data_IF_592412179500
#
_entry.id   IF_592412179500
#
_cell.length_a   1.000
_cell.length_b   1.000
_cell.length_c   1.000
_cell.angle_alpha   90.00
_cell.angle_beta   90.00
_cell.angle_gamma   90.00
#
_symmetry.space_group_name_H-M   'P 1'
#
loop_
_entity.id
_entity.type
_entity.pdbx_description
1 polymer ?
#
# COMPACT_ATOMS: atom_id res chain seq x y z
N UNK A 1 3.69 9.05 7.12
CA UNK A 1 2.55 8.74 7.91
C UNK A 1 2.21 10.35 7.88
N UNK A 2 1.22 11.11 7.61
CA UNK A 2 0.85 12.46 7.76
C UNK A 2 0.29 12.66 9.28
N UNK A 3 0.38 14.15 9.66
CA UNK A 3 -0.32 13.88 11.22
C UNK A 3 -1.44 13.94 11.62
N UNK A 4 -1.82 13.95 12.87
CA UNK A 4 -3.78 13.58 13.07
C UNK A 4 -3.89 13.69 14.44
N UNK A 5 -4.78 14.86 14.71
CA UNK A 5 -5.43 15.47 16.15
C UNK A 5 -5.89 14.60 16.99
N UNK A 6 -6.12 13.18 16.61
CA UNK A 6 -6.30 12.54 17.47
C UNK A 6 -6.03 10.96 17.37
N UNK A 7 -5.45 11.30 16.53
CA UNK A 7 -4.43 9.49 16.34
C UNK A 7 -3.11 9.57 16.50
N UNK A 8 -2.46 8.38 15.90
CA UNK A 8 -1.30 8.76 15.96
C UNK A 8 -0.72 8.53 14.83
N UNK A 9 -1.55 9.25 13.94
CA UNK A 9 -1.24 9.49 12.38
C UNK A 9 -1.87 8.55 11.49
N UNK A 10 -2.07 9.09 10.01
CA UNK A 10 -2.47 8.85 9.13
C UNK A 10 -1.86 8.75 8.31
N UNK A 11 -1.66 6.97 8.04
CA UNK A 11 -1.08 6.41 7.26
C UNK A 11 -1.68 6.34 5.43
N UNK A 12 -1.21 7.23 4.74
CA UNK A 12 -1.24 7.94 3.64
C UNK A 12 -0.38 7.17 2.01
N UNK A 13 -1.38 6.23 1.32
CA UNK A 13 -0.61 6.15 0.40
C UNK A 13 -1.12 6.79 -1.24
N UNK A 14 -0.38 7.31 -1.79
CA UNK A 14 -1.42 7.90 -2.90
C UNK A 14 -0.88 7.08 -4.43
N UNK A 15 -1.83 6.84 -5.04
CA UNK A 15 -1.74 6.58 -6.34
C UNK A 15 -1.52 7.10 -7.91
N UNK A 16 -0.69 8.00 -8.17
CA UNK A 16 -0.96 8.75 -9.59
C UNK A 16 -0.55 7.91 -10.61
N UNK A 17 -1.45 8.13 -11.34
CA UNK A 17 -1.97 7.27 -12.43
C UNK A 17 -1.44 8.20 -13.67
N UNK A 18 -0.76 7.83 -15.28
CA UNK A 18 -0.57 8.34 -16.21
C UNK A 18 -1.59 9.52 -17.32
N UNK A 19 -2.68 8.80 -16.96
CA UNK A 19 -4.29 9.22 -17.59
C UNK A 19 -5.04 10.08 -16.72
N UNK A 20 -4.54 11.03 -15.65
CA UNK A 20 -5.07 11.77 -14.91
C UNK A 20 -5.39 11.59 -13.71
N UNK A 21 -5.57 10.22 -13.39
CA UNK A 21 -6.35 9.61 -12.01
C UNK A 21 -5.38 9.91 -10.68
N UNK A 22 -6.04 9.87 -10.19
CA UNK A 22 -5.25 9.31 -8.43
C UNK A 22 -6.32 8.40 -7.42
N UNK A 23 -5.38 7.69 -6.73
CA UNK A 23 -6.59 6.95 -6.01
C UNK A 23 -5.36 7.38 -4.74
N UNK A 24 -6.28 7.60 -3.36
CA UNK A 24 -5.59 7.71 -2.09
C UNK A 24 -5.95 6.86 -1.03
N UNK A 25 -5.17 6.50 -0.68
CA UNK A 25 -5.41 5.30 1.05
C UNK A 25 -5.01 5.92 1.89
N UNK A 26 -6.31 6.30 3.11
CA UNK A 26 -6.04 6.58 4.51
C UNK A 26 -6.71 5.46 5.61
N UNK A 27 -5.45 5.40 6.00
CA UNK A 27 -5.63 4.76 7.46
C UNK A 27 -5.41 5.38 8.75
N UNK A 28 -6.20 5.37 9.56
CA UNK A 28 -6.16 6.09 10.65
C UNK A 28 -4.94 4.78 12.01
N UNK A 29 -3.97 5.02 12.34
CA UNK A 29 -3.72 4.50 13.01
C UNK A 29 -3.36 4.96 14.79
N UNK A 30 -3.60 4.01 15.58
CA UNK A 30 -3.54 4.22 16.94
C UNK A 30 -5.21 4.38 17.42
N UNK A 31 -6.28 4.15 16.41
CA UNK A 31 -7.25 4.20 16.41
C UNK A 31 -8.03 2.70 16.88
N UNK A 32 -8.98 2.27 17.76
CA UNK A 32 -9.33 0.43 17.90
C UNK A 32 -9.60 0.53 16.33
N UNK A 33 -9.80 0.76 15.48
CA UNK A 33 -10.22 0.09 14.44
C UNK A 33 -9.15 0.64 13.55
N UNK A 34 -8.14 0.11 13.67
CA UNK A 34 -6.51 0.21 12.96
C UNK A 34 -6.92 -0.34 11.41
N UNK A 35 -7.78 -1.42 11.39
CA UNK A 35 -8.33 -1.75 9.93
C UNK A 35 -8.95 -1.05 8.97
N UNK A 36 -9.18 -0.18 9.96
CA UNK A 36 -10.26 1.37 8.68
C UNK A 36 -9.64 2.14 7.82
N UNK A 37 -10.04 1.86 6.58
CA UNK A 37 -9.07 2.45 5.74
C UNK A 37 -10.40 3.01 4.54
N UNK A 38 -9.96 4.39 4.32
CA UNK A 38 -10.69 4.80 3.30
C UNK A 38 -10.18 5.36 2.34
N UNK A 39 -11.02 5.12 0.91
CA UNK A 39 -10.34 4.96 -0.24
C UNK A 39 -10.85 6.51 -1.30
N UNK A 40 -9.73 7.66 -1.27
CA UNK A 40 -10.38 8.83 -2.52
C UNK A 40 -9.71 8.37 -3.57
N UNK A 41 -10.74 9.14 -4.81
CA UNK A 41 -10.47 9.28 -6.02
C UNK A 41 -10.33 10.47 -6.58
N UNK A 42 -9.76 10.77 -7.59
CA UNK A 42 -10.07 11.48 -8.46
C UNK A 42 -9.31 11.84 -9.59
N UNK A 43 -8.82 13.33 -9.82
CA UNK A 43 -7.78 13.73 -10.79
C UNK A 43 -6.71 14.57 -10.31
N UNK A 44 -6.33 14.42 -11.10
CA UNK A 44 -4.57 15.47 -10.53
C UNK A 44 -4.46 16.76 -11.56
N UNK A 45 -3.31 17.14 -11.60
CA UNK A 45 -2.61 18.45 -11.71
C UNK A 45 -1.74 18.24 -11.56
N UNK A 46 -0.52 18.31 -12.43
CA UNK A 46 0.98 18.57 -12.14
C UNK A 46 0.86 20.47 -12.91
N UNK A 47 1.08 21.16 -12.12
CA UNK A 47 1.34 23.10 -12.02
C UNK A 47 2.97 23.23 -11.99
N UNK A 48 3.35 24.18 -12.33
CA UNK A 48 4.36 24.38 -12.23
C UNK A 48 5.26 23.94 -11.36
N UNK A 49 4.95 23.93 -9.91
CA UNK A 49 5.24 23.78 -8.55
C UNK A 49 4.65 22.98 -7.79
N UNK A 50 3.63 22.98 -7.38
CA UNK A 50 2.60 21.91 -7.28
C UNK A 50 1.66 21.14 -8.06
N UNK A 51 1.27 19.97 -7.44
CA UNK A 51 0.13 18.95 -7.74
C UNK A 51 -0.81 19.22 -7.20
N UNK A 52 -1.77 19.39 -7.30
CA UNK A 52 -3.42 19.40 -7.48
C UNK A 52 -4.15 18.09 -7.43
N UNK A 53 -4.53 17.62 -6.12
CA UNK A 53 -5.59 16.70 -6.67
C UNK A 53 -6.91 17.42 -6.08
N UNK A 54 -7.80 16.91 -6.91
CA UNK A 54 -9.41 16.89 -6.75
C UNK A 54 -10.30 15.79 -6.72
N UNK A 55 -10.94 15.45 -5.79
CA UNK A 55 -11.57 14.17 -5.60
C UNK A 55 -13.07 14.21 -6.15
N UNK A 56 -13.79 13.31 -6.07
CA UNK A 56 -15.08 13.31 -6.59
C UNK A 56 -16.27 14.18 -5.70
N UNK A 57 -15.58 15.01 -4.88
CA UNK A 57 -16.60 15.92 -4.50
C UNK A 57 -16.13 17.24 -4.83
N UNK A 58 -15.26 17.44 -5.50
CA UNK A 58 -14.35 18.57 -6.30
C UNK A 58 -13.83 19.43 -4.47
N UNK A 59 -13.73 18.91 -4.07
CA UNK A 59 -12.04 18.88 -2.90
C UNK A 59 -11.01 18.70 -3.51
N UNK A 60 -9.96 19.63 -3.20
CA UNK A 60 -8.58 19.96 -3.82
C UNK A 60 -7.52 20.45 -2.40
N UNK A 61 -6.64 19.29 -3.13
CA UNK A 61 -5.56 19.21 -1.75
C UNK A 61 -4.27 19.18 -2.75
N UNK A 62 -3.60 19.70 -1.96
CA UNK A 62 -1.93 20.45 -2.75
C UNK A 62 -1.20 19.64 -2.05
N UNK A 63 0.01 19.24 -2.95
CA UNK A 63 1.45 18.87 -2.45
C UNK A 63 2.52 19.84 -3.62
N UNK A 64 3.39 19.41 -2.75
CA UNK A 64 4.53 20.08 -3.23
C UNK A 64 5.82 19.44 -4.31
N UNK A 65 6.08 18.50 -5.13
CA UNK A 65 6.95 17.81 -5.34
C UNK A 65 8.27 18.22 -5.04
N UNK A 66 9.14 17.49 -4.22
CA UNK A 66 10.77 17.56 -4.51
C UNK A 66 11.42 15.85 -4.29
N UNK A 67 11.77 15.88 -5.85
CA UNK A 67 12.93 14.43 -5.92
C UNK A 67 11.69 13.65 -5.45
N UNK A 68 11.99 12.84 -4.60
CA UNK A 68 11.22 11.47 -4.05
C UNK A 68 10.13 11.61 -3.39
N UNK A 69 9.81 12.81 -3.30
CA UNK A 69 8.87 13.03 -1.76
C UNK A 69 7.48 13.77 -2.05
N UNK A 70 6.49 14.13 -1.46
CA UNK A 70 5.16 14.94 -1.48
C UNK A 70 5.68 15.45 -0.54
N UNK A 71 5.46 16.66 -0.29
CA UNK A 71 4.93 17.53 0.83
C UNK A 71 3.39 18.05 0.71
N UNK A 72 3.08 17.95 1.36
CA UNK A 72 1.45 18.14 1.81
C UNK A 72 1.25 19.72 2.26
N UNK A 73 0.57 20.28 1.68
CA UNK A 73 0.24 21.84 1.81
C UNK A 73 -0.81 22.21 2.38
N UNK A 74 -1.09 23.50 2.83
CA UNK A 74 -1.69 23.62 3.75
C UNK A 74 -3.45 23.85 2.25
N UNK A 75 -4.50 23.84 3.07
CA UNK A 75 -5.86 24.24 1.86
C UNK A 75 -5.45 25.55 0.84
N UNK A 76 -4.99 26.84 1.30
CA UNK A 76 -4.51 27.92 0.65
C UNK A 76 -3.16 27.26 -0.67
N UNK A 77 -2.67 26.10 -0.42
CA UNK A 77 -1.71 25.78 -0.85
C UNK A 77 -0.36 26.53 -0.64
N UNK A 78 0.14 26.54 0.78
CA UNK A 78 1.30 26.89 1.19
C UNK A 78 2.08 26.16 1.87
N UNK A 79 3.39 26.17 2.17
CA UNK A 79 3.87 25.60 3.08
C UNK A 79 3.71 25.62 4.28
N UNK A 80 3.35 24.65 4.82
CA UNK A 80 2.89 24.05 6.42
C UNK A 80 4.02 24.54 7.40
N UNK A 81 4.45 25.60 8.50
CA UNK A 81 5.12 25.80 9.16
C UNK A 81 4.97 24.89 10.54
N UNK A 82 5.26 24.31 10.78
CA UNK A 82 5.05 23.06 12.01
C UNK A 82 6.31 22.67 11.89
N UNK A 83 6.58 21.17 12.84
CA UNK A 83 7.45 20.57 12.89
C UNK A 83 7.51 19.09 12.99
N UNK A 84 5.75 18.86 12.82
CA UNK A 84 5.03 17.55 12.24
C UNK A 84 5.69 17.43 10.85
N UNK A 85 5.51 16.03 10.59
CA UNK A 85 6.00 15.18 9.48
C UNK A 85 5.04 15.70 7.95
N UNK A 86 4.50 16.11 7.54
CA UNK A 86 4.08 16.31 6.35
C UNK A 86 4.13 16.03 4.93
N UNK A 87 5.39 15.00 5.17
CA UNK A 87 6.09 14.14 3.75
C UNK A 87 5.76 12.54 3.66
N UNK A 88 5.53 12.71 2.18
CA UNK A 88 4.77 11.58 1.43
C UNK A 88 6.49 11.03 0.95
N UNK A 89 7.01 9.81 1.15
CA UNK A 89 8.28 9.45 0.04
C UNK A 89 7.63 8.51 -0.97
N UNK A 90 8.59 8.48 -1.66
CA UNK A 90 8.09 7.35 -3.26
C UNK A 90 8.07 6.25 -2.65
N UNK A 91 7.16 5.25 -2.48
CA UNK A 91 8.06 4.13 -2.17
C UNK A 91 8.84 3.32 -3.53
N UNK A 92 9.53 2.28 -2.59
CA UNK A 92 10.50 2.13 -3.07
C UNK A 92 10.50 0.35 -3.08
N UNK A 93 10.95 -0.65 -3.75
CA UNK A 93 10.57 -1.95 -3.43
C UNK A 93 11.98 -2.29 -2.09
N UNK A 94 11.11 -2.80 -1.40
CA UNK A 94 12.09 -3.53 -0.52
C UNK A 94 12.24 -5.08 0.03
N UNK A 95 12.27 -5.83 0.54
CA UNK A 95 12.23 -7.15 1.17
C UNK A 95 11.06 -7.14 2.13
N UNK A 96 10.04 -7.89 1.49
CA UNK A 96 8.67 -8.16 2.23
C UNK A 96 8.60 -9.88 2.54
N UNK A 97 8.30 -10.23 3.61
CA UNK A 97 7.71 -11.62 3.85
C UNK A 97 6.53 -11.37 4.69
N UNK A 98 5.53 -12.70 4.35
CA UNK A 98 4.04 -12.54 4.72
C UNK A 98 3.70 -14.26 4.55
N UNK A 99 2.70 -14.19 4.20
CA UNK A 99 1.92 -15.78 4.30
C UNK A 99 1.14 -15.05 2.89
N UNK A 100 1.18 -16.28 2.06
CA UNK A 100 0.61 -16.15 0.69
C UNK A 100 -0.43 -17.56 0.37
N UNK A 101 -1.60 -16.81 -0.41
CA UNK A 101 -2.63 -17.90 0.11
C UNK A 101 -3.06 -17.77 -1.66
N UNK A 102 -3.53 -18.49 -2.32
CA UNK A 102 -4.22 -18.30 -3.48
C UNK A 102 -5.57 -19.66 -3.69
N UNK A 103 -6.50 -19.44 -3.84
CA UNK A 103 -7.63 -19.93 -3.88
C UNK A 103 -8.80 -18.75 -4.69
N UNK A 104 -9.26 -20.17 -5.52
CA UNK A 104 -10.84 -19.69 -5.87
C UNK A 104 -10.25 -18.10 -7.15
N UNK A 105 -9.12 -18.06 -8.06
CA UNK A 105 -8.00 -17.31 -8.37
C UNK A 105 -7.79 -15.88 -7.71
N UNK A 106 -8.25 -16.23 -6.46
CA UNK A 106 -7.85 -15.13 -5.77
C UNK A 106 -6.37 -15.25 -4.88
N UNK A 107 -5.75 -14.45 -5.13
CA UNK A 107 -3.83 -14.51 -4.43
C UNK A 107 -4.00 -13.30 -3.37
N UNK A 108 -3.88 -13.77 -1.84
CA UNK A 108 -3.49 -12.79 -0.94
C UNK A 108 -2.41 -12.77 -0.42
N UNK A 109 -1.79 -11.51 0.26
CA UNK A 109 -0.99 -11.83 0.78
C UNK A 109 -0.85 -10.65 2.26
N UNK A 110 -0.51 -11.74 3.66
CA UNK A 110 -0.59 -11.21 4.76
C UNK A 110 0.73 -10.75 5.49
N UNK A 111 0.95 -9.60 5.89
CA UNK A 111 2.56 -9.31 6.19
C UNK A 111 2.92 -10.00 7.76
N UNK A 112 3.97 -10.13 7.76
CA UNK A 112 3.91 -10.61 8.83
C UNK A 112 4.51 -9.62 9.52
N UNK A 113 4.70 -8.30 9.45
CA UNK A 113 4.49 -7.31 10.50
C UNK A 113 3.62 -6.92 11.22
N UNK A 114 2.81 -5.95 9.98
CA UNK A 114 1.48 -5.29 9.90
C UNK A 114 0.77 -6.36 10.59
N UNK A 115 0.33 -7.47 9.89
CA UNK A 115 -0.97 -8.03 9.86
C UNK A 115 -2.12 -7.99 9.08
N UNK A 116 -1.59 -6.87 7.77
CA UNK A 116 -2.65 -6.45 7.13
C UNK A 116 -2.38 -7.77 5.81
N UNK A 117 -3.70 -8.06 5.28
CA UNK A 117 -4.01 -8.96 4.23
C UNK A 117 -3.76 -7.63 2.75
N UNK A 118 -3.16 -7.89 2.15
CA UNK A 118 -2.87 -7.56 0.03
C UNK A 118 -3.32 -8.14 -0.65
N UNK A 119 -4.49 -7.81 -1.51
CA UNK A 119 -4.29 -8.38 -2.77
C UNK A 119 -3.22 -8.88 -3.74
N UNK A 120 -2.74 -10.22 -3.93
CA UNK A 120 -1.28 -10.14 -4.70
C UNK A 120 -1.74 -11.09 -5.58
N UNK A 121 -1.44 -10.63 -6.97
CA UNK A 121 -1.58 -11.58 -8.00
C UNK A 121 -0.45 -11.48 -9.08
N UNK A 122 -0.07 -12.71 -9.94
CA UNK A 122 0.88 -12.41 -10.94
C UNK A 122 0.88 -14.01 -11.19
N UNK A 123 1.66 -14.57 -12.74
CA UNK A 123 1.76 -15.84 -12.91
C UNK A 123 3.03 -16.65 -11.91
N UNK A 124 3.79 -15.60 -11.77
CA UNK A 124 4.80 -15.78 -10.79
C UNK A 124 4.78 -16.51 -9.50
N UNK A 125 3.85 -15.66 -8.82
CA UNK A 125 3.41 -16.32 -7.48
C UNK A 125 2.24 -16.77 -7.46
N UNK A 126 1.28 -17.51 -8.81
CA UNK A 126 0.75 -18.72 -8.50
C UNK A 126 1.18 -19.32 -9.02
N UNK A 127 2.46 -20.18 -10.06
CA UNK A 127 3.96 -20.91 -9.58
C UNK A 127 4.24 -21.51 -8.75
N UNK A 128 4.91 -20.33 -8.56
CA UNK A 128 5.58 -20.78 -7.12
C UNK A 128 4.46 -21.05 -6.13
N UNK A 129 3.57 -20.58 -5.68
CA UNK A 129 2.61 -21.34 -4.95
C UNK A 129 2.48 -22.54 -5.43
N UNK A 130 1.68 -22.96 -6.27
CA UNK A 130 1.52 -24.65 -6.14
C UNK A 130 2.97 -25.52 -6.56
N UNK A 131 3.73 -24.93 -6.77
CA UNK A 131 5.19 -25.23 -6.83
C UNK A 131 5.50 -26.17 -5.61
N UNK A 132 4.88 -25.87 -4.11
CA UNK A 132 5.02 -26.02 -2.94
C UNK A 132 4.40 -27.38 -2.40
N UNK A 133 3.35 -27.60 -3.45
CA UNK A 133 2.50 -28.82 -3.46
C UNK A 133 1.43 -28.91 -2.47
N UNK A 134 0.66 -27.85 -1.73
CA UNK A 134 0.11 -27.60 -1.04
C UNK A 134 -1.51 -27.57 -1.53
N UNK A 135 -2.55 -27.72 -0.48
CA UNK A 135 -3.54 -27.87 -1.54
C UNK A 135 -4.30 -25.78 -1.70
N UNK A 136 -5.36 -25.41 -2.24
CA UNK A 136 -5.38 -24.43 -2.49
C UNK A 136 -6.24 -23.72 -1.27
N UNK A 137 -5.70 -22.44 -0.98
CA UNK A 137 -6.57 -21.81 0.56
C UNK A 137 -5.12 -22.50 1.38
N UNK A 138 -4.32 -22.78 1.60
CA UNK A 138 -3.59 -22.84 2.48
C UNK A 138 -2.28 -21.96 2.64
N UNK A 139 -2.35 -21.37 3.67
CA UNK A 139 -0.79 -20.39 3.50
C UNK A 139 0.14 -20.85 3.30
N UNK A 140 1.07 -20.05 2.68
CA UNK A 140 2.75 -20.30 2.51
C UNK A 140 3.44 -19.14 2.52
N UNK A 141 4.22 -19.54 3.30
CA UNK A 141 5.82 -18.44 3.42
C UNK A 141 6.11 -17.94 2.62
N UNK A 142 6.00 -16.81 2.61
CA UNK A 142 6.89 -16.10 1.11
C UNK A 142 7.46 -14.97 1.39
N UNK A 143 8.77 -14.87 0.83
CA UNK A 143 9.43 -13.53 0.93
C UNK A 143 9.74 -13.07 -0.43
N UNK A 144 9.21 -11.52 -0.78
CA UNK A 144 9.49 -11.01 -1.94
C UNK A 144 9.95 -9.76 -1.96
N UNK A 145 10.53 -9.53 -2.90
CA UNK A 145 11.04 -7.47 -3.30
C UNK A 145 10.32 -7.14 -4.35
N UNK A 146 9.75 -6.52 -3.18
CA UNK A 146 8.10 -5.35 -3.84
C UNK A 146 7.52 -4.30 -2.71
N UNK A 147 6.44 -3.55 -3.15
CA UNK A 147 5.99 -2.55 -2.36
C UNK A 147 4.52 -2.70 -2.46
N UNK A 148 3.59 -2.12 -1.55
CA UNK A 148 2.70 -2.18 -1.34
C UNK A 148 1.58 -0.92 -2.44
N UNK A 149 1.20 -0.98 -2.83
CA UNK A 149 0.12 0.07 -3.97
C UNK A 149 -1.53 -0.10 -3.47
N UNK A 150 -2.43 0.52 -4.22
CA UNK A 150 -3.38 -0.05 -4.43
C UNK A 150 -3.79 -0.30 -6.21
N UNK A 151 -5.39 -1.01 -6.03
CA UNK A 151 -5.58 -1.29 -7.58
C UNK A 151 -7.12 -1.21 -7.66
N UNK A 152 -7.42 -1.23 -8.11
CA UNK A 152 -9.12 -1.36 -8.74
C UNK A 152 -9.65 -2.82 -8.09
N UNK A 153 -10.83 -2.56 -7.44
CA UNK A 153 -11.02 -4.10 -6.85
C UNK A 153 -12.02 -4.44 -7.68
N UNK A 154 -12.68 -6.18 -8.08
CA UNK A 154 -13.74 -6.46 -8.61
C UNK A 154 -14.84 -6.42 -8.63
N UNK A 155 -15.11 -5.00 -7.65
CA UNK A 155 -16.26 -4.64 -7.53
C UNK A 155 -15.96 -2.93 -7.95
N UNK A 156 -17.68 -2.40 -8.71
CA UNK A 156 -16.80 -1.52 -9.01
C UNK A 156 -16.85 0.25 -8.12
N UNK A 157 -16.08 0.77 -8.38
CA UNK A 157 -15.89 1.97 -7.78
C UNK A 157 -15.03 1.69 -6.55
N UNK A 158 -14.67 0.61 -5.82
CA UNK A 158 -13.69 0.20 -4.77
C UNK A 158 -12.26 0.00 -4.84
N UNK A 159 -11.71 0.03 -4.29
CA UNK A 159 -10.44 -0.55 -4.23
C UNK A 159 -9.38 -1.26 -3.11
N UNK A 160 -8.72 -1.99 -3.78
CA UNK A 160 -7.66 -3.13 -2.72
C UNK A 160 -6.08 -2.77 -2.62
N UNK A 161 -6.01 -2.83 -1.14
CA UNK A 161 -4.53 -2.41 -0.67
C UNK A 161 -3.59 -3.87 -1.51
N UNK A 162 -3.01 -3.73 -2.60
CA UNK A 162 -1.94 -4.52 -2.76
C UNK A 162 -0.26 -4.55 -3.03
N UNK A 163 -0.20 -6.20 -3.20
CA UNK A 163 1.58 -6.05 -3.31
C UNK A 163 2.01 -6.03 -4.66
N UNK A 164 2.41 -5.18 -4.95
CA UNK A 164 3.42 -5.38 -6.45
C UNK A 164 4.55 -5.80 -5.93
N UNK A 165 4.98 -6.96 -6.84
CA UNK A 165 6.31 -7.68 -6.98
C UNK A 165 7.07 -7.33 -7.98
N UNK A 166 7.66 -6.49 -7.12
CA UNK A 166 9.35 -6.23 -8.24
C UNK A 166 10.25 -7.30 -8.59
N UNK A 167 10.03 -8.38 -7.89
CA UNK A 167 11.23 -9.81 -8.19
C UNK A 167 10.47 -10.55 -8.78
N UNK A 168 11.41 -11.39 -9.81
CA UNK A 168 10.86 -12.21 -10.98
C UNK A 168 11.01 -13.49 -9.89
N UNK A 169 11.22 -13.96 -8.60
CA UNK A 169 11.69 -15.16 -8.53
C UNK A 169 10.94 -14.87 -7.26
N UNK A 170 9.75 -14.97 -6.49
CA UNK A 170 9.60 -15.08 -5.09
C UNK A 170 9.63 -16.10 -4.57
N UNK A 171 10.25 -16.56 -3.21
CA UNK A 171 10.51 -17.41 -2.47
C UNK A 171 9.75 -18.05 -1.98
N UNK A 172 9.04 -19.07 -1.87
CA UNK A 172 8.21 -19.42 -0.86
C UNK A 172 8.73 -20.79 -0.29
N UNK A 173 8.43 -20.85 0.52
CA UNK A 173 9.12 -21.71 1.64
C UNK A 173 7.58 -22.43 2.72
N UNK A 174 6.88 -23.88 2.60
CA UNK A 174 5.93 -24.87 2.64
C UNK A 174 6.28 -24.83 4.45
N UNK A 175 7.34 -24.88 4.92
CA UNK A 175 7.92 -24.95 6.00
C UNK A 175 8.14 -23.69 7.13
N UNK A 176 7.97 -22.39 6.59
CA UNK A 176 7.76 -21.37 6.98
C UNK A 176 7.11 -20.59 7.19
N UNK A 177 7.00 -19.37 8.29
CA UNK A 177 6.02 -18.94 9.11
C UNK A 177 6.08 -17.52 9.57
N UNK A 178 5.27 -17.15 10.03
CA UNK A 178 5.57 -15.29 10.42
C UNK A 178 6.16 -15.51 11.18
N UNK A 179 5.98 -16.46 12.39
CA UNK A 179 6.13 -16.95 13.61
C UNK A 179 7.79 -16.86 13.60
N UNK A 180 8.19 -18.40 13.04
CA UNK A 180 9.33 -18.65 13.04
C UNK A 180 9.80 -17.45 12.55
N UNK A 181 9.70 -16.86 11.76
CA UNK A 181 10.46 -15.51 10.79
C UNK A 181 10.90 -14.96 12.01
N UNK A 182 9.72 -14.78 13.21
CA UNK A 182 10.16 -13.56 14.25
C UNK A 182 11.06 -14.00 15.39
N UNK A 183 11.12 -15.61 16.06
CA UNK A 183 11.81 -16.43 16.29
C UNK A 183 13.28 -16.32 16.12
N UNK A 184 13.52 -16.61 14.79
CA UNK A 184 14.86 -16.44 14.61
C UNK A 184 15.65 -15.09 14.38
N UNK A 185 14.96 -14.06 15.17
CA UNK A 185 15.64 -13.07 15.42
C UNK A 185 16.05 -12.39 16.61
N UNK A 186 15.05 -13.27 17.56
CA UNK A 186 15.83 -13.57 19.04
C UNK A 186 16.60 -13.59 19.81
#
# INVERSE_FOLDING_TARGET
>A
ILPCADCSGIDTTILVNQDGSYVMEQSYQGSPDDKRSFFESGTWVLGKDKLTLTNSYGEKSYYLPREDKLVMLDIDGNVINSELNYTLAKVQPKQLAGEFTYFADAGTFKDCQSGRVYAASGIELEKGYFSTGVEGGTPVYLEVNGYYSIRPSMEDGQYDRALVVADEKPRFNRHGSCGNHRGSRS
#
